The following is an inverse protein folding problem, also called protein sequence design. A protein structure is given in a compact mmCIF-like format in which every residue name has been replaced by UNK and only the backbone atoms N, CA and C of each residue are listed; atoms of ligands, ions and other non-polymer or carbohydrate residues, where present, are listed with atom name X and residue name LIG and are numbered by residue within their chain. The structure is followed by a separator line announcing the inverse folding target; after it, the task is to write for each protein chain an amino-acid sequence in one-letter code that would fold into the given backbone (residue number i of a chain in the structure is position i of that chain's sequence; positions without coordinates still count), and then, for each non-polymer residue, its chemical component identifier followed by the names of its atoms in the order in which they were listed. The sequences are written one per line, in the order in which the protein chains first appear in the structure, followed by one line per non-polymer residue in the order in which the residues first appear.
data_IF_089575455204
#
_entry.id   IF_089575455204
#
_cell.length_a   1.000
_cell.length_b   1.000
_cell.length_c   1.000
_cell.angle_alpha   90.00
_cell.angle_beta   90.00
_cell.angle_gamma   90.00
#
_symmetry.space_group_name_H-M   'P 1'
#
loop_
_entity.id
_entity.type
_entity.pdbx_description
1 polymer ?
#
# COMPACT_ATOMS: atom_id res chain seq x y z
N UNK A 1 28.30 42.02 -12.84
CA UNK A 1 26.83 41.53 -13.10
C UNK A 1 26.73 41.61 -14.89
N UNK A 2 26.62 40.23 -15.09
CA UNK A 2 25.93 40.02 -16.66
C UNK A 2 24.69 40.71 -15.98
N UNK A 3 23.91 41.44 -17.34
CA UNK A 3 22.47 41.26 -16.82
C UNK A 3 22.01 40.13 -17.54
N UNK A 4 21.08 39.77 -16.87
CA UNK A 4 20.57 38.46 -17.33
C UNK A 4 19.47 39.03 -18.48
N UNK A 5 19.16 38.48 -19.16
CA UNK A 5 18.15 38.39 -20.44
C UNK A 5 16.80 38.63 -19.93
N UNK A 6 15.84 39.01 -20.52
CA UNK A 6 14.72 39.09 -20.22
C UNK A 6 13.57 37.86 -20.16
N UNK A 7 13.75 36.81 -20.90
CA UNK A 7 13.42 35.81 -21.11
C UNK A 7 13.68 35.39 -19.61
N UNK A 8 15.26 35.21 -19.26
CA UNK A 8 15.49 34.08 -18.02
C UNK A 8 15.15 34.80 -16.80
N UNK A 9 14.90 36.42 -16.64
CA UNK A 9 14.21 37.24 -15.74
C UNK A 9 12.70 36.72 -15.29
N UNK A 10 12.03 36.55 -16.51
CA UNK A 10 10.71 36.18 -16.78
C UNK A 10 10.72 34.85 -16.22
N UNK A 11 11.28 34.05 -16.60
CA UNK A 11 11.32 32.26 -16.34
C UNK A 11 11.68 32.39 -14.61
N UNK A 12 12.67 33.26 -14.18
CA UNK A 12 12.57 33.63 -12.95
C UNK A 12 11.87 33.64 -12.18
N UNK A 13 11.09 34.97 -12.52
CA UNK A 13 9.81 35.74 -11.99
C UNK A 13 8.43 34.46 -11.51
N UNK A 14 7.93 34.31 -12.99
CA UNK A 14 7.28 32.84 -12.95
C UNK A 14 7.46 31.63 -11.84
N UNK A 15 8.49 31.17 -11.96
CA UNK A 15 8.95 30.37 -10.64
C UNK A 15 8.90 30.56 -9.64
N UNK A 16 9.35 31.64 -9.02
CA UNK A 16 8.81 32.16 -7.84
C UNK A 16 7.46 32.34 -7.09
N UNK A 17 6.37 33.13 -8.46
CA UNK A 17 5.23 33.03 -8.14
C UNK A 17 4.62 31.49 -7.93
N UNK A 18 5.60 30.91 -9.02
CA UNK A 18 4.70 29.21 -9.17
C UNK A 18 5.03 28.37 -7.39
N UNK A 19 6.12 28.88 -7.00
CA UNK A 19 6.71 28.53 -5.62
C UNK A 19 5.72 28.85 -4.51
N UNK A 20 5.40 30.50 -4.66
CA UNK A 20 4.63 30.94 -3.54
C UNK A 20 3.46 30.61 -3.87
N UNK A 21 2.49 30.12 -5.07
CA UNK A 21 1.71 29.99 -5.10
C UNK A 21 1.15 28.67 -4.83
N UNK A 22 1.59 27.68 -4.70
CA UNK A 22 2.12 26.29 -4.11
C UNK A 22 1.99 26.20 -2.33
N UNK A 23 3.18 27.30 -1.68
CA UNK A 23 3.12 27.31 -0.06
C UNK A 23 1.85 28.05 0.13
N UNK A 24 1.81 29.04 -0.66
CA UNK A 24 0.40 29.69 -0.24
C UNK A 24 -1.25 28.83 0.27
N UNK A 25 -1.63 27.51 -0.81
CA UNK A 25 -2.81 26.91 -0.79
C UNK A 25 -2.46 26.30 -0.18
N UNK A 26 -1.12 25.08 0.47
CA UNK A 26 -1.08 25.01 1.49
C UNK A 26 -1.16 25.12 3.05
N UNK A 27 -0.86 26.25 2.97
CA UNK A 27 -1.09 27.29 4.36
C UNK A 27 -2.43 28.03 4.31
N UNK A 28 -3.51 28.24 3.29
CA UNK A 28 -4.77 28.25 3.24
C UNK A 28 -5.71 27.17 3.46
N UNK A 29 -5.22 26.03 2.84
CA UNK A 29 -6.09 24.06 3.17
C UNK A 29 -5.89 24.47 4.77
N UNK A 30 -4.46 24.60 5.17
CA UNK A 30 -4.01 24.46 7.14
C UNK A 30 -5.24 25.23 7.71
N UNK A 31 -5.43 26.48 7.10
CA UNK A 31 -6.05 27.85 7.71
C UNK A 31 -7.35 27.11 7.50
N UNK A 32 -8.14 26.62 6.77
CA UNK A 32 -9.76 26.53 6.25
C UNK A 32 -9.88 25.35 7.23
N UNK A 33 -9.16 24.08 7.59
CA UNK A 33 -9.54 23.09 8.05
C UNK A 33 -9.01 23.19 9.92
N UNK A 34 -8.51 24.65 10.16
CA UNK A 34 -8.35 24.75 11.79
C UNK A 34 -9.32 25.25 12.07
N UNK A 35 -9.58 26.36 11.26
CA UNK A 35 -10.40 27.51 11.69
C UNK A 35 -11.68 27.58 11.31
N UNK A 36 -12.17 27.37 9.88
CA UNK A 36 -13.52 26.69 9.57
C UNK A 36 -14.48 25.64 10.17
N UNK A 37 -13.81 25.02 10.82
CA UNK A 37 -14.59 23.74 11.92
C UNK A 37 -15.73 24.27 12.78
N UNK A 38 -16.96 24.47 12.49
CA UNK A 38 -17.79 24.29 14.03
C UNK A 38 -17.36 24.50 14.95
N UNK A 39 -17.46 25.63 16.16
CA UNK A 39 -17.23 25.47 17.59
C UNK A 39 -15.90 26.01 17.49
N UNK A 40 -14.79 26.08 16.55
CA UNK A 40 -13.64 26.79 16.94
C UNK A 40 -13.28 28.63 17.09
N UNK A 41 -13.30 29.16 18.16
CA UNK A 41 -13.67 30.49 19.31
C UNK A 41 -12.59 31.25 18.61
N UNK A 42 -11.50 30.99 17.68
CA UNK A 42 -10.33 32.04 17.65
C UNK A 42 -10.56 33.31 16.70
N UNK A 43 -11.27 32.63 15.63
CA UNK A 43 -11.99 33.60 15.03
C UNK A 43 -13.46 33.79 14.62
N UNK A 44 -14.40 33.07 15.19
CA UNK A 44 -15.57 33.19 14.69
C UNK A 44 -15.83 34.53 15.36
N UNK A 45 -15.19 35.35 15.87
CA UNK A 45 -15.91 36.72 16.25
C UNK A 45 -15.26 37.61 15.29
N UNK A 46 -14.80 37.32 14.58
CA UNK A 46 -14.10 38.59 13.35
C UNK A 46 -15.24 38.35 11.91
N UNK A 47 -15.59 36.89 12.21
CA UNK A 47 -16.46 36.65 10.97
C UNK A 47 -17.32 35.73 10.66
N UNK A 48 -17.81 35.60 11.13
CA UNK A 48 -19.67 34.97 12.18
C UNK A 48 -20.00 33.87 11.48
N UNK A 49 -19.34 32.58 11.75
CA UNK A 49 -19.40 31.49 10.73
C UNK A 49 -20.68 30.85 11.38
N UNK A 50 -21.70 31.27 11.78
CA UNK A 50 -22.58 30.34 12.17
C UNK A 50 -22.64 28.64 11.19
N UNK A 51 -21.90 29.03 9.91
CA UNK A 51 -22.15 27.64 8.70
C UNK A 51 -20.78 26.95 8.87
N UNK A 52 -20.85 25.70 8.76
CA UNK A 52 -19.74 24.84 8.67
C UNK A 52 -19.11 25.14 6.73
N UNK A 53 -18.55 25.96 6.48
CA UNK A 53 -17.90 25.89 4.82
C UNK A 53 -16.85 24.77 4.82
N UNK A 54 -16.71 24.20 6.09
CA UNK A 54 -14.69 22.93 5.33
C UNK A 54 -15.61 22.20 4.41
N UNK A 55 -16.60 21.11 4.59
CA UNK A 55 -17.92 20.52 3.99
C UNK A 55 -18.73 21.45 2.82
N UNK A 56 -18.24 20.18 1.80
CA UNK A 56 -19.52 20.61 0.63
C UNK A 56 -20.62 20.43 1.10
N UNK A 57 -21.68 21.21 0.44
CA UNK A 57 -23.06 21.09 0.25
C UNK A 57 -24.09 20.64 -0.90
N UNK A 58 -25.00 19.90 -0.65
CA UNK A 58 -25.67 19.55 -2.60
C UNK A 58 -26.53 20.99 -2.37
N UNK A 59 -26.87 21.86 -2.15
CA UNK A 59 -27.43 23.20 -1.85
C UNK A 59 -26.63 24.15 -3.14
N UNK A 60 -27.13 24.57 -4.25
CA UNK A 60 -26.65 25.36 -5.07
C UNK A 60 -25.86 26.88 -4.28
N UNK A 61 -27.25 27.35 -3.28
CA UNK A 61 -26.78 28.52 -3.54
C UNK A 61 -25.70 28.54 -2.22
N UNK A 62 -25.82 27.59 -0.92
CA UNK A 62 -24.84 27.28 -0.01
C UNK A 62 -23.32 27.44 -0.98
N UNK A 63 -23.36 26.81 -1.61
CA UNK A 63 -22.40 26.35 -1.83
C UNK A 63 -21.50 26.94 -3.21
N UNK A 64 -22.22 28.01 -3.81
CA UNK A 64 -21.74 28.99 -4.48
C UNK A 64 -21.40 30.39 -3.23
N UNK A 65 -22.05 30.42 -1.94
CA UNK A 65 -21.72 31.03 -0.44
C UNK A 65 -19.94 30.66 0.08
N UNK A 66 -20.03 29.56 -0.04
CA UNK A 66 -19.02 28.46 0.44
C UNK A 66 -17.73 29.24 -0.39
N UNK A 67 -17.87 29.08 -2.03
CA UNK A 67 -16.96 29.01 -2.63
C UNK A 67 -16.36 30.71 -2.86
N UNK A 68 -17.60 31.63 -2.82
CA UNK A 68 -16.93 32.72 -2.50
C UNK A 68 -16.07 33.52 -1.60
N UNK A 69 -16.64 32.61 -0.03
CA UNK A 69 -16.04 33.04 0.86
C UNK A 69 -14.65 32.40 1.12
N UNK A 70 -14.59 31.09 0.29
CA UNK A 70 -13.31 30.39 0.28
C UNK A 70 -12.04 31.54 -0.68
N UNK A 71 -12.79 31.72 -1.89
CA UNK A 71 -11.86 33.22 -2.90
C UNK A 71 -11.51 34.21 -1.97
N UNK A 72 -12.18 34.48 -1.20
CA UNK A 72 -11.90 35.68 -0.42
C UNK A 72 -11.06 35.72 0.85
N UNK A 73 -10.43 34.34 1.48
CA UNK A 73 -10.05 33.99 2.29
C UNK A 73 -8.56 33.57 1.59
N UNK A 74 -8.72 32.91 0.35
CA UNK A 74 -7.56 32.62 -0.33
C UNK A 74 -7.03 33.95 -1.04
N UNK A 75 -7.34 34.64 -1.33
CA UNK A 75 -6.81 36.90 -1.72
C UNK A 75 -6.67 37.23 -0.45
N UNK A 76 -7.18 36.87 0.78
CA UNK A 76 -6.41 38.08 2.08
C UNK A 76 -5.42 37.12 2.79
N UNK A 77 -5.01 35.67 2.77
CA UNK A 77 -4.12 35.42 2.75
C UNK A 77 -2.80 35.17 1.83
N UNK A 78 -2.92 34.77 0.67
CA UNK A 78 -1.62 35.61 -0.62
C UNK A 78 -1.78 36.99 -0.45
N UNK A 79 -2.14 37.72 -0.32
CA UNK A 79 -1.54 39.09 0.42
C UNK A 79 -1.07 39.10 1.62
N UNK A 80 -1.37 38.64 2.58
CA UNK A 80 -0.72 38.77 3.75
C UNK A 80 0.40 37.93 4.08
N UNK A 81 0.58 36.57 3.04
CA UNK A 81 1.84 35.73 2.78
C UNK A 81 2.70 36.98 2.05
N UNK A 82 2.57 37.23 0.66
CA UNK A 82 3.07 38.54 -0.20
C UNK A 82 3.41 39.65 0.82
N UNK A 83 2.71 40.03 1.61
CA UNK A 83 3.56 41.41 2.88
C UNK A 83 4.88 40.42 3.39
N UNK A 84 4.86 39.19 4.07
CA UNK A 84 5.21 38.73 5.46
C UNK A 84 6.77 38.26 4.17
N UNK A 85 6.54 38.23 3.14
CA UNK A 85 7.88 37.50 2.19
C UNK A 85 8.51 38.81 1.42
N UNK A 86 7.70 39.98 1.41
CA UNK A 86 7.93 41.01 0.55
C UNK A 86 7.81 40.49 -0.46
N UNK A 87 7.11 39.86 -1.01
CA UNK A 87 6.70 39.76 -2.53
C UNK A 87 6.09 40.75 -3.40
N UNK A 88 6.75 41.67 -3.45
CA UNK A 88 6.51 42.96 -4.27
C UNK A 88 6.69 42.65 -5.44
N UNK A 89 5.90 42.93 -6.72
CA UNK A 89 6.15 42.52 -8.06
C UNK A 89 7.01 43.68 -8.57
N UNK A 90 7.06 45.01 -8.60
CA UNK A 90 7.61 45.91 -8.86
C UNK A 90 8.71 45.83 -8.66
N UNK A 91 9.42 45.09 -7.36
CA UNK A 91 10.42 45.47 -6.88
C UNK A 91 11.22 43.58 -7.96
N UNK A 92 10.73 43.12 -7.38
CA UNK A 92 11.21 41.73 -8.55
C UNK A 92 10.96 42.02 -10.19
N UNK A 93 10.37 43.10 -10.74
CA UNK A 93 10.52 43.08 -12.01
C UNK A 93 11.99 43.87 -11.99
N UNK A 94 12.50 44.74 -11.33
CA UNK A 94 13.45 45.74 -11.54
C UNK A 94 15.03 45.27 -10.46
N UNK A 95 14.79 44.48 -10.06
CA UNK A 95 16.08 43.78 -9.13
C UNK A 95 15.94 42.41 -9.70
N UNK A 96 17.13 41.76 -8.93
CA UNK A 96 17.00 40.00 -9.39
C UNK A 96 15.79 39.76 -8.54
N UNK A 97 15.10 38.42 -9.21
CA UNK A 97 13.81 38.03 -8.46
C UNK A 97 14.61 36.52 -7.12
N UNK A 98 15.60 36.89 -7.25
CA UNK A 98 16.16 35.65 -6.35
C UNK A 98 16.55 36.44 -5.21
N UNK A 99 17.18 37.61 -5.07
CA UNK A 99 17.06 38.78 -3.82
C UNK A 99 16.35 39.76 -3.76
N UNK A 100 15.05 39.28 -4.26
CA UNK A 100 14.27 40.70 -4.27
C UNK A 100 13.33 40.17 -3.26
N UNK A 101 13.22 39.06 -2.41
CA UNK A 101 12.37 38.46 -1.05
C UNK A 101 12.92 38.48 -0.15
N UNK A 102 11.84 39.26 0.52
CA UNK A 102 12.14 39.63 2.53
C UNK A 102 12.51 41.16 2.40
N UNK A 103 12.60 41.92 3.53
CA UNK A 103 12.33 42.84 3.68
C UNK A 103 13.97 43.67 3.91
N UNK A 104 14.68 43.04 3.34
CA UNK A 104 16.18 43.68 3.43
C UNK A 104 16.50 44.95 3.30
N UNK A 105 15.94 46.13 2.02
CA UNK A 105 15.28 47.23 1.70
C UNK A 105 14.63 47.93 1.74
N UNK A 106 14.01 48.44 3.13
CA UNK A 106 12.39 48.68 3.38
C UNK A 106 12.87 50.49 3.34
N UNK A 107 12.54 51.07 1.98
CA UNK A 107 12.54 53.10 1.54
C UNK A 107 11.09 53.30 2.17
N UNK A 108 11.37 53.92 3.32
CA UNK A 108 9.85 54.54 3.88
C UNK A 108 9.53 55.66 2.89
N UNK A 109 10.04 56.12 2.26
CA UNK A 109 9.99 57.16 0.86
C UNK A 109 8.60 56.20 -0.50
N UNK A 110 8.65 54.99 -0.41
CA UNK A 110 8.37 54.23 -1.31
C UNK A 110 6.85 53.69 -0.87
N UNK A 111 6.43 53.84 0.52
CA UNK A 111 5.73 52.39 0.76
C UNK A 111 4.02 52.72 0.25
N UNK A 112 3.82 53.23 -0.45
CA UNK A 112 2.66 53.07 -1.77
C UNK A 112 2.71 52.43 -2.00
N UNK A 113 3.73 51.97 -3.06
CA UNK A 113 4.42 51.59 -4.01
C UNK A 113 4.51 50.09 -3.85
N UNK A 114 5.35 49.80 -2.18
CA UNK A 114 5.74 49.02 -2.03
C UNK A 114 4.09 48.02 -1.07
N UNK A 115 3.10 48.35 -0.86
CA UNK A 115 1.74 48.29 -0.35
C UNK A 115 1.30 47.49 -2.08
N UNK A 116 1.02 48.29 -3.04
CA UNK A 116 0.23 47.89 -4.01
C UNK A 116 0.88 46.76 -4.61
N UNK A 117 2.47 46.91 -4.77
CA UNK A 117 3.11 45.80 -5.23
C UNK A 117 2.93 44.50 -4.19
N UNK A 118 2.72 44.38 -3.25
CA UNK A 118 2.69 42.81 -2.82
C UNK A 118 1.02 43.13 -2.38
N UNK A 119 0.47 43.66 -2.83
CA UNK A 119 -1.07 43.52 -2.94
C UNK A 119 -1.59 42.23 -4.45
N UNK A 120 -1.02 43.19 -5.47
CA UNK A 120 -0.50 42.43 -6.76
C UNK A 120 -0.26 41.28 -6.55
N UNK A 121 0.84 41.29 -6.09
CA UNK A 121 1.91 39.83 -5.59
C UNK A 121 0.93 38.79 -4.93
N UNK A 122 0.43 38.73 -4.19
CA UNK A 122 -0.67 38.69 -3.22
C UNK A 122 -1.70 37.80 -4.57
N UNK A 123 -2.45 38.80 -5.20
CA UNK A 123 -2.96 38.60 -6.03
C UNK A 123 -2.95 37.62 -7.27
N UNK A 124 -1.65 37.58 -7.50
CA UNK A 124 -0.84 37.06 -8.89
C UNK A 124 -0.52 35.43 -8.14
N UNK A 125 -0.10 35.66 -6.83
CA UNK A 125 -0.35 34.13 -6.00
C UNK A 125 -1.35 33.32 -6.14
N UNK A 126 -2.65 34.02 -5.39
CA UNK A 126 -3.96 33.65 -5.13
C UNK A 126 -4.51 32.78 -6.63
N UNK A 127 -4.22 33.50 -7.77
CA UNK A 127 -5.26 33.09 -9.04
C UNK A 127 -4.25 32.10 -9.54
N UNK A 128 -2.83 32.32 -9.20
CA UNK A 128 -1.78 31.38 -9.98
C UNK A 128 -1.71 30.05 -9.29
N UNK A 129 -2.23 29.91 -8.04
CA UNK A 129 -2.12 28.51 -7.70
C UNK A 129 -3.27 27.61 -8.48
N UNK A 130 -4.57 28.19 -8.60
CA UNK A 130 -5.87 27.34 -9.49
C UNK A 130 -5.24 27.08 -10.91
N UNK A 131 -4.10 28.10 -11.76
CA UNK A 131 -3.85 28.18 -12.86
C UNK A 131 -3.02 26.86 -13.30
N UNK A 132 -2.18 26.91 -11.93
CA UNK A 132 -0.99 25.85 -12.13
C UNK A 132 -1.57 24.64 -12.03
N UNK A 133 -2.21 24.30 -11.04
CA UNK A 133 -3.10 22.93 -10.60
C UNK A 133 -4.08 22.20 -12.07
N UNK A 134 -4.61 23.87 -12.68
CA UNK A 134 -5.28 23.25 -13.83
C UNK A 134 -4.23 23.13 -15.01
N UNK A 135 -3.19 23.62 -14.85
CA UNK A 135 -1.88 23.43 -16.06
C UNK A 135 -1.50 22.05 -15.58
N UNK A 136 -1.39 21.71 -14.65
CA UNK A 136 -0.39 20.73 -14.11
C UNK A 136 -1.56 19.55 -14.38
N UNK A 137 -2.34 19.16 -14.25
CA UNK A 137 -3.92 18.44 -14.53
C UNK A 137 -3.23 18.28 -16.23
N UNK A 138 -3.50 19.42 -17.02
CA UNK A 138 -3.57 19.32 -18.56
C UNK A 138 -2.45 18.54 -18.74
N UNK A 139 -1.09 19.04 -18.17
CA UNK A 139 -0.15 18.35 -18.65
C UNK A 139 -0.06 17.03 -18.67
N UNK A 140 -0.29 16.28 -17.46
CA UNK A 140 -0.53 15.12 -17.20
C UNK A 140 -1.16 14.06 -17.87
N UNK A 141 -2.28 14.94 -18.23
CA UNK A 141 -3.67 14.35 -19.03
C UNK A 141 -2.86 14.62 -20.62
N UNK A 142 -2.01 15.36 -21.29
CA UNK A 142 -1.51 15.18 -22.40
C UNK A 142 -0.60 14.71 -22.58
N UNK A 143 0.49 14.39 -21.30
CA UNK A 143 1.42 13.03 -21.13
C UNK A 143 0.91 12.01 -21.47
N UNK A 144 -0.06 11.74 -20.71
CA UNK A 144 -0.79 10.56 -20.90
C UNK A 144 -1.89 10.32 -22.07
N UNK A 145 -2.30 11.04 -22.46
CA UNK A 145 -3.00 10.98 -24.15
C UNK A 145 -1.60 10.97 -25.31
N UNK A 146 -0.25 11.16 -24.87
CA UNK A 146 0.74 11.18 -25.96
C UNK A 146 1.21 9.74 -25.85
N UNK A 147 1.68 9.14 -24.77
CA UNK A 147 1.78 7.88 -24.37
C UNK A 147 0.73 7.01 -25.20
N UNK A 148 -0.58 7.18 -24.85
CA UNK A 148 -1.93 6.39 -25.11
C UNK A 148 -1.49 6.54 -27.21
N UNK A 149 -1.86 7.84 -27.51
CA UNK A 149 -1.41 7.87 -28.87
C UNK A 149 -0.25 7.21 -29.39
N UNK A 150 0.81 6.83 -28.77
CA UNK A 150 1.73 6.39 -29.36
C UNK A 150 1.49 5.00 -30.00
N UNK A 151 0.20 4.56 -29.20
CA UNK A 151 -0.33 2.85 -29.39
C UNK A 151 -1.16 3.22 -31.11
N UNK A 152 -0.89 2.21 -31.68
CA UNK A 152 -1.11 2.06 -33.08
C UNK A 152 -2.84 1.94 -33.03
N UNK A 153 -3.28 1.35 -31.57
CA UNK A 153 -4.78 1.16 -31.28
C UNK A 153 -5.49 2.16 -31.36
N UNK A 154 -5.29 3.17 -30.55
CA UNK A 154 -5.69 4.45 -30.02
C UNK A 154 -6.48 5.13 -31.36
N UNK A 155 -5.91 4.94 -33.04
CA UNK A 155 -6.04 5.89 -34.31
C UNK A 155 -7.25 5.10 -34.14
N UNK A 156 -8.05 4.59 -33.94
CA UNK A 156 -9.74 3.34 -34.40
C UNK A 156 -10.81 3.93 -33.46
N UNK A 157 -10.99 5.22 -32.76
CA UNK A 157 -11.63 5.58 -31.41
C UNK A 157 -12.84 6.37 -32.70
N UNK A 158 -14.26 6.40 -32.00
CA UNK A 158 -14.68 7.15 -33.01
C UNK A 158 -15.58 8.15 -32.67
N UNK A 159 -14.94 8.36 -31.09
CA UNK A 159 -15.89 9.04 -30.68
C UNK A 159 -14.66 9.30 -28.99
N UNK A 160 -15.54 11.06 -28.84
CA UNK A 160 -14.34 11.56 -27.76
C UNK A 160 -15.01 10.83 -26.28
N UNK A 161 -15.99 10.15 -26.16
CA UNK A 161 -16.41 9.41 -24.99
C UNK A 161 -15.54 7.95 -24.99
N UNK A 162 -15.40 7.51 -26.21
CA UNK A 162 -14.65 6.32 -25.95
C UNK A 162 -13.03 6.71 -25.69
N UNK A 163 -12.63 7.94 -25.88
CA UNK A 163 -11.35 8.58 -25.50
C UNK A 163 -11.45 8.55 -24.27
N UNK A 164 -12.22 9.23 -23.54
CA UNK A 164 -12.08 9.25 -22.40
C UNK A 164 -12.19 8.59 -21.19
N UNK A 165 -12.96 7.39 -21.66
CA UNK A 165 -13.47 5.70 -20.70
C UNK A 165 -12.38 5.04 -21.67
N UNK A 166 -11.51 4.89 -22.35
CA UNK A 166 -10.04 4.43 -22.40
C UNK A 166 -8.86 5.37 -21.73
N UNK A 167 -8.55 6.31 -21.71
CA UNK A 167 -7.55 7.57 -21.22
C UNK A 167 -7.86 6.39 -19.24
N UNK A 168 -9.11 6.84 -19.08
CA UNK A 168 -9.57 6.47 -17.34
C UNK A 168 -9.12 4.79 -17.17
N UNK A 169 -8.83 4.00 -17.70
CA UNK A 169 -8.76 2.29 -17.75
C UNK A 169 -7.16 2.75 -18.13
N UNK A 170 -6.66 2.08 -16.30
CA UNK A 170 -5.04 1.47 -16.22
C UNK A 170 -4.85 0.44 -17.08
N UNK A 171 -3.62 -0.11 -17.38
CA UNK A 171 -3.23 -1.42 -17.24
C UNK A 171 -3.61 -2.82 -16.85
N UNK A 172 -3.42 -1.70 -15.04
CA UNK A 172 -4.36 -2.89 -14.00
C UNK A 172 -5.37 -3.11 -13.48
N UNK A 173 -6.08 -2.27 -14.13
CA UNK A 173 -7.65 -2.75 -14.04
C UNK A 173 -7.86 -3.61 -15.14
N UNK A 174 -7.26 -3.76 -16.43
CA UNK A 174 -7.62 -4.08 -17.29
C UNK A 174 -6.91 -5.64 -17.06
N UNK A 175 -5.69 -5.99 -16.84
CA UNK A 175 -5.00 -7.56 -16.16
C UNK A 175 -6.13 -7.71 -14.84
N UNK A 176 -6.59 -7.12 -14.13
CA UNK A 176 -7.44 -7.52 -13.55
C UNK A 176 -9.31 -7.96 -13.36
N UNK A 177 -9.53 -7.20 -14.16
CA UNK A 177 -10.61 -7.58 -15.07
C UNK A 177 -10.43 -8.66 -15.71
N UNK A 178 -9.87 -9.39 -16.41
CA UNK A 178 -9.46 -10.37 -17.23
C UNK A 178 -9.03 -11.74 -15.90
N UNK A 179 -8.47 -11.09 -15.44
CA UNK A 179 -8.09 -12.26 -14.45
C UNK A 179 -9.29 -12.63 -13.80
N UNK A 180 -9.99 -11.90 -12.93
CA UNK A 180 -11.38 -12.08 -12.34
C UNK A 180 -12.51 -12.72 -13.23
N UNK A 181 -12.85 -12.05 -14.62
CA UNK A 181 -13.58 -13.10 -15.44
C UNK A 181 -13.13 -14.58 -15.80
N UNK A 182 -11.63 -15.10 -15.59
CA UNK A 182 -11.09 -16.42 -16.33
C UNK A 182 -10.50 -17.23 -14.65
N UNK A 183 -10.26 -16.73 -13.53
CA UNK A 183 -9.56 -17.19 -12.61
C UNK A 183 -10.28 -18.68 -12.54
N UNK A 184 -11.60 -18.71 -11.97
CA UNK A 184 -12.21 -20.06 -12.10
C UNK A 184 -12.10 -20.91 -13.19
N UNK A 185 -11.75 -20.62 -14.52
CA UNK A 185 -11.73 -21.11 -15.58
C UNK A 185 -9.91 -22.04 -15.20
N UNK A 186 -9.63 -21.05 -15.19
CA UNK A 186 -7.84 -21.55 -14.62
C UNK A 186 -7.83 -22.15 -13.99
N UNK A 187 -8.44 -22.15 -12.43
CA UNK A 187 -8.13 -23.21 -11.61
C UNK A 187 -9.07 -24.44 -11.64
N UNK A 188 -9.48 -24.94 -12.74
CA UNK A 188 -10.41 -25.73 -12.83
C UNK A 188 -9.55 -27.12 -13.95
N UNK A 189 -8.84 -26.51 -14.47
CA UNK A 189 -7.47 -27.15 -15.09
C UNK A 189 -6.60 -27.88 -14.44
N UNK A 190 -6.79 -29.48 -14.70
CA UNK A 190 -6.33 -29.97 -13.93
C UNK A 190 -4.72 -29.82 -14.10
N UNK A 191 -4.18 -30.44 -13.09
CA UNK A 191 -2.69 -30.08 -12.71
C UNK A 191 -2.48 -28.39 -12.02
N UNK A 192 -3.35 -27.34 -12.25
CA UNK A 192 -2.93 -25.95 -11.92
C UNK A 192 -3.32 -26.11 -10.42
N UNK A 193 -2.48 -25.50 -10.11
CA UNK A 193 -2.06 -25.55 -8.60
C UNK A 193 -2.33 -23.85 -7.84
N UNK A 194 -2.01 -22.81 -8.71
CA UNK A 194 -1.91 -21.30 -8.17
C UNK A 194 -2.63 -20.55 -9.46
N UNK A 195 -3.47 -19.37 -9.32
CA UNK A 195 -3.46 -18.82 -10.19
C UNK A 195 -3.42 -17.27 -9.95
N UNK A 196 -2.83 -16.42 -10.36
CA UNK A 196 -2.90 -14.75 -9.78
C UNK A 196 -2.57 -13.81 -10.91
N UNK A 197 -2.44 -12.62 -10.27
CA UNK A 197 -1.50 -11.53 -11.04
C UNK A 197 -0.12 -11.16 -10.71
N UNK A 198 1.06 -11.68 -11.56
CA UNK A 198 1.98 -11.31 -11.89
C UNK A 198 2.64 -10.24 -12.36
N UNK A 199 3.70 -9.75 -12.23
CA UNK A 199 4.51 -8.74 -12.87
C UNK A 199 6.04 -8.85 -13.13
N UNK A 200 6.54 -7.85 -14.05
CA UNK A 200 7.86 -7.85 -14.02
C UNK A 200 7.95 -6.48 -14.58
N UNK A 201 8.94 -5.84 -14.79
CA UNK A 201 9.50 -4.62 -14.77
C UNK A 201 8.68 -3.51 -15.74
N UNK A 202 7.98 -4.17 -16.72
CA UNK A 202 7.40 -3.52 -17.93
C UNK A 202 5.79 -4.08 -18.01
N UNK A 203 5.58 -4.92 -17.35
CA UNK A 203 4.17 -5.13 -17.90
C UNK A 203 3.39 -6.00 -16.66
N UNK A 204 2.05 -5.92 -16.27
CA UNK A 204 1.43 -7.31 -15.51
C UNK A 204 0.75 -8.12 -16.32
N UNK A 205 0.77 -9.34 -16.08
CA UNK A 205 0.40 -10.73 -16.66
C UNK A 205 -0.32 -11.34 -15.42
N UNK A 206 -1.22 -12.73 -16.29
CA UNK A 206 -1.58 -13.64 -15.45
C UNK A 206 -0.86 -14.70 -15.69
N UNK A 207 -0.59 -14.87 -13.56
CA UNK A 207 0.54 -15.89 -13.89
C UNK A 207 -0.06 -17.66 -12.90
N UNK A 208 0.17 -18.55 -13.73
CA UNK A 208 -0.66 -19.55 -13.99
C UNK A 208 0.54 -20.35 -13.19
N UNK A 209 0.33 -21.29 -12.08
CA UNK A 209 1.23 -22.38 -11.01
C UNK A 209 0.67 -23.72 -11.97
N UNK A 210 1.80 -24.82 -12.17
CA UNK A 210 1.08 -26.06 -12.20
C UNK A 210 1.96 -26.84 -11.91
N UNK A 211 1.75 -27.91 -11.71
CA UNK A 211 2.65 -29.10 -10.99
C UNK A 211 2.90 -30.21 -12.30
N UNK A 212 2.21 -30.23 -13.53
CA UNK A 212 2.65 -30.89 -14.93
C UNK A 212 3.07 -30.29 -15.99
N UNK A 213 3.82 -30.33 -16.82
CA UNK A 213 4.19 -30.32 -17.78
C UNK A 213 2.86 -30.12 -19.57
N UNK A 214 1.81 -30.07 -19.13
CA UNK A 214 0.46 -30.00 -19.70
C UNK A 214 -0.18 -28.72 -20.11
N UNK A 215 1.32 -27.82 -20.24
CA UNK A 215 0.94 -26.30 -20.40
C UNK A 215 0.19 -25.81 -21.65
N UNK A 216 -0.40 -27.19 -22.66
CA UNK A 216 -1.42 -26.49 -23.60
C UNK A 216 -2.54 -26.69 -23.71
N UNK A 217 -3.45 -27.11 -22.32
CA UNK A 217 -4.28 -26.89 -21.51
C UNK A 217 -4.61 -25.52 -21.15
N UNK A 218 -3.41 -24.38 -20.76
CA UNK A 218 -3.54 -24.06 -20.40
C UNK A 218 -3.34 -22.59 -21.43
N UNK A 219 -4.41 -21.78 -21.81
CA UNK A 219 -4.48 -20.55 -23.15
C UNK A 219 -2.96 -19.57 -22.54
N UNK A 220 -2.49 -19.42 -23.86
CA UNK A 220 -0.98 -18.38 -23.55
C UNK A 220 -1.68 -16.75 -23.38
N UNK A 221 -2.89 -16.72 -23.44
CA UNK A 221 -3.21 -15.37 -23.20
C UNK A 221 -4.85 -15.15 -23.36
N UNK A 222 -5.22 -14.48 -23.09
CA UNK A 222 -6.44 -13.83 -22.97
C UNK A 222 -6.84 -12.97 -23.78
N UNK A 223 -8.08 -12.65 -24.80
CA UNK A 223 -8.78 -11.36 -25.32
C UNK A 223 -9.68 -10.27 -24.20
N UNK A 224 -8.99 -9.24 -24.28
CA UNK A 224 -9.50 -8.30 -23.92
C UNK A 224 -10.63 -7.03 -24.65
N UNK A 225 -11.62 -6.95 -24.79
CA UNK A 225 -12.31 -6.03 -25.62
C UNK A 225 -12.64 -4.38 -24.79
N UNK A 226 -11.58 -4.08 -25.48
CA UNK A 226 -11.46 -2.06 -25.28
C UNK A 226 -12.71 -1.64 -25.78
N UNK A 227 -13.06 -0.40 -25.15
CA UNK A 227 -14.17 0.47 -25.59
C UNK A 227 -14.17 0.41 -27.41
N UNK A 228 -13.57 0.62 -28.10
CA UNK A 228 -13.11 0.67 -29.57
C UNK A 228 -13.39 -0.16 -30.34
N UNK A 229 -13.65 -1.48 -29.24
CA UNK A 229 -13.60 -3.04 -30.41
C UNK A 229 -12.35 -3.16 -30.68
N UNK A 230 -11.01 -2.59 -30.21
CA UNK A 230 -9.90 -3.54 -30.37
C UNK A 230 -9.70 -4.38 -29.29
N UNK A 231 -9.10 -5.71 -29.55
CA UNK A 231 -9.19 -6.56 -29.32
C UNK A 231 -7.11 -6.75 -28.45
N UNK A 232 -7.18 -6.47 -27.12
CA UNK A 232 -6.07 -6.35 -26.44
C UNK A 232 -5.39 -8.21 -25.64
N UNK A 233 -4.43 -8.29 -26.23
CA UNK A 233 -4.13 -9.70 -25.59
C UNK A 233 -3.49 -9.51 -24.19
N UNK A 234 -3.83 -10.29 -23.45
CA UNK A 234 -3.60 -10.39 -21.53
C UNK A 234 -2.25 -11.60 -21.49
N UNK A 235 -1.27 -11.63 -21.35
CA UNK A 235 -0.52 -12.89 -21.38
C UNK A 235 -0.60 -13.62 -20.44
N UNK A 236 -0.29 -14.83 -20.35
CA UNK A 236 -0.42 -15.77 -19.68
C UNK A 236 0.83 -16.45 -19.08
N UNK A 237 1.62 -16.21 -18.45
CA UNK A 237 2.32 -16.78 -17.82
C UNK A 237 2.46 -18.46 -17.08
N UNK A 238 3.02 -19.23 -17.74
CA UNK A 238 2.73 -20.77 -16.86
C UNK A 238 3.95 -21.34 -16.37
N UNK A 239 4.40 -21.24 -15.25
CA UNK A 239 5.28 -21.72 -14.54
C UNK A 239 4.72 -23.72 -13.82
N UNK A 240 6.15 -24.24 -14.28
CA UNK A 240 5.86 -25.49 -14.24
C UNK A 240 6.64 -25.83 -12.81
N UNK A 241 6.30 -26.05 -11.35
CA UNK A 241 6.64 -26.33 -10.12
C UNK A 241 6.12 -27.34 -9.26
N UNK A 242 6.79 -27.42 -8.38
CA UNK A 242 6.45 -28.63 -7.53
C UNK A 242 5.08 -28.17 -6.70
N UNK A 243 4.57 -29.11 -5.95
CA UNK A 243 3.48 -29.04 -5.54
C UNK A 243 3.66 -27.89 -4.07
N UNK A 244 2.66 -27.16 -3.80
CA UNK A 244 2.64 -26.26 -2.85
C UNK A 244 2.34 -26.92 -1.62
N UNK A 245 3.24 -26.68 -0.67
CA UNK A 245 3.33 -27.36 0.63
C UNK A 245 3.03 -26.31 1.78
N UNK A 246 2.67 -27.12 3.00
CA UNK A 246 2.93 -26.09 4.10
C UNK A 246 4.37 -25.93 4.38
N UNK A 247 4.64 -24.51 5.19
CA UNK A 247 6.75 -24.94 5.14
C UNK A 247 6.65 -24.95 6.87
N UNK A 248 6.43 -26.12 6.97
CA UNK A 248 7.22 -26.61 8.24
C UNK A 248 8.24 -27.91 8.29
N UNK A 249 9.83 -27.77 8.43
CA UNK A 249 10.29 -27.80 9.64
C UNK A 249 11.88 -27.42 9.33
N UNK A 250 12.64 -26.56 10.16
CA UNK A 250 13.93 -26.36 10.68
C UNK A 250 14.18 -24.98 11.15
N UNK A 251 15.43 -24.98 11.63
CA UNK A 251 15.87 -24.19 12.46
C UNK A 251 16.87 -22.32 12.10
N UNK A 252 16.56 -21.41 13.00
CA UNK A 252 17.56 -21.11 14.56
C UNK A 252 16.76 -20.14 15.20
N UNK A 253 16.71 -20.33 16.55
CA UNK A 253 16.29 -19.45 17.81
C UNK A 253 15.18 -19.13 18.36
N UNK A 254 14.50 -19.40 17.71
CA UNK A 254 12.54 -19.95 18.43
C UNK A 254 11.56 -20.22 18.16
N UNK A 255 11.34 -21.46 17.37
CA UNK A 255 10.20 -21.97 17.39
C UNK A 255 9.07 -22.44 18.01
N UNK A 256 7.82 -23.12 17.19
CA UNK A 256 6.56 -22.90 18.79
C UNK A 256 6.15 -24.27 17.69
N UNK A 257 5.06 -24.95 19.08
CA UNK A 257 4.73 -25.80 18.03
C UNK A 257 3.70 -26.45 19.41
N UNK A 258 2.35 -27.09 18.82
CA UNK A 258 1.59 -27.86 19.79
C UNK A 258 1.85 -28.76 20.46
N UNK A 259 2.50 -28.85 22.09
CA UNK A 259 2.76 -30.22 22.60
C UNK A 259 2.52 -31.49 22.35
N UNK A 260 1.23 -31.93 21.58
CA UNK A 260 0.84 -32.67 21.31
C UNK A 260 1.40 -33.34 20.04
N UNK A 261 1.92 -32.36 19.04
CA UNK A 261 2.34 -32.73 17.78
C UNK A 261 3.95 -32.25 18.12
N UNK A 262 5.08 -32.46 18.29
CA UNK A 262 5.92 -31.64 18.87
C UNK A 262 7.18 -31.73 17.09
N UNK A 263 6.22 -32.92 16.74
CA UNK A 263 7.25 -32.82 15.10
C UNK A 263 6.87 -31.28 14.00
N UNK A 264 5.61 -31.18 14.33
CA UNK A 264 4.96 -30.10 12.82
C UNK A 264 5.05 -28.51 13.76
N UNK A 265 6.32 -27.89 13.67
CA UNK A 265 6.46 -26.61 14.16
C UNK A 265 7.03 -25.33 13.13
N UNK A 266 7.21 -24.25 13.46
CA UNK A 266 7.38 -22.79 12.54
C UNK A 266 7.19 -22.05 13.38
N UNK A 267 7.62 -20.71 12.77
CA UNK A 267 8.11 -19.59 13.59
C UNK A 267 7.03 -18.67 14.01
N UNK A 268 7.93 -17.67 15.14
CA UNK A 268 7.23 -16.72 15.55
C UNK A 268 6.72 -15.85 14.63
N UNK A 269 5.79 -15.20 14.54
CA UNK A 269 4.99 -13.74 13.56
C UNK A 269 5.35 -12.55 14.49
N UNK A 270 4.81 -12.63 15.03
CA UNK A 270 4.36 -10.88 15.73
C UNK A 270 4.04 -11.15 16.83
N UNK A 271 4.78 -10.35 17.66
CA UNK A 271 3.85 -9.55 18.91
C UNK A 271 2.70 -8.86 18.84
N UNK A 272 1.55 -9.55 18.96
CA UNK A 272 -0.35 -8.14 18.60
C UNK A 272 -0.51 -8.29 19.94
N UNK A 273 -1.80 -7.19 19.97
CA UNK A 273 -2.23 -7.11 20.96
C UNK A 273 -3.95 -6.97 20.27
N UNK A 274 -5.34 -6.82 21.19
CA UNK A 274 -6.48 -6.36 20.23
C UNK A 274 -6.27 -4.77 20.21
N UNK A 275 -7.00 -4.48 19.19
CA UNK A 275 -7.23 -3.11 19.12
C UNK A 275 -8.01 -2.32 19.95
N UNK A 276 -7.23 -1.08 20.36
CA UNK A 276 -7.96 -0.48 21.44
C UNK A 276 -7.74 -0.94 23.17
N UNK A 277 -6.89 -1.92 22.74
CA UNK A 277 -6.12 -1.76 24.28
C UNK A 277 -5.01 -1.40 25.15
N UNK A 278 -4.83 -1.28 26.11
CA UNK A 278 -3.77 -0.38 26.69
C UNK A 278 -2.72 -1.34 26.96
N UNK A 279 -2.62 -2.16 26.08
CA UNK A 279 -1.40 -3.02 25.55
C UNK A 279 -0.04 -3.75 26.48
N UNK A 280 -1.22 -3.85 27.79
CA UNK A 280 -1.00 -4.77 29.02
C UNK A 280 -0.85 -6.17 28.44
N UNK A 281 -1.87 -6.67 27.74
CA UNK A 281 -1.83 -7.96 27.27
C UNK A 281 -1.59 -8.36 25.99
N UNK A 282 -0.20 -8.75 25.72
CA UNK A 282 0.47 -9.14 24.50
C UNK A 282 0.44 -10.49 23.85
N UNK A 283 0.12 -10.57 23.03
CA UNK A 283 -0.28 -11.89 22.41
C UNK A 283 0.76 -12.17 20.84
N UNK A 284 1.06 -13.45 21.15
CA UNK A 284 1.67 -13.65 19.72
C UNK A 284 1.00 -14.27 18.51
N UNK A 285 1.39 -14.22 17.31
CA UNK A 285 0.60 -14.47 16.05
C UNK A 285 1.84 -15.14 15.09
N UNK A 286 1.00 -16.59 14.49
CA UNK A 286 1.38 -17.02 13.73
C UNK A 286 0.43 -18.12 13.17
N UNK A 287 1.00 -18.98 12.22
CA UNK A 287 0.14 -19.86 11.65
C UNK A 287 -0.77 -20.99 11.89
N UNK A 288 -2.28 -21.05 11.88
CA UNK A 288 -2.86 -22.20 12.81
C UNK A 288 -2.30 -23.07 12.54
N UNK A 289 -2.16 -23.67 11.52
CA UNK A 289 -1.76 -25.26 10.74
C UNK A 289 -0.44 -25.70 11.86
N UNK A 290 0.54 -25.01 12.31
CA UNK A 290 1.69 -24.98 12.84
C UNK A 290 1.46 -25.11 13.87
N UNK A 291 0.14 -24.59 14.84
CA UNK A 291 -0.13 -24.96 16.35
C UNK A 291 -1.45 -25.77 16.65
N UNK A 292 -2.38 -26.42 15.41
CA UNK A 292 -2.62 -27.61 15.50
C UNK A 292 -2.38 -28.66 15.97
N UNK A 293 -3.20 -28.88 17.28
CA UNK A 293 -3.09 -29.86 17.80
C UNK A 293 -3.73 -31.38 17.54
N UNK A 294 -4.00 -32.49 17.94
CA UNK A 294 -4.15 -34.05 17.24
C UNK A 294 -5.96 -34.22 17.17
N UNK A 295 -6.44 -33.10 18.43
CA UNK A 295 -7.70 -33.28 18.40
C UNK A 295 -8.63 -32.17 17.37
N UNK A 296 -8.18 -31.16 16.95
CA UNK A 296 -8.66 -30.36 15.96
C UNK A 296 -9.26 -30.97 14.72
N UNK A 297 -10.29 -30.43 14.03
CA UNK A 297 -10.57 -30.71 12.98
C UNK A 297 -10.25 -29.62 11.71
N UNK A 298 -9.37 -30.38 10.95
CA UNK A 298 -9.63 -29.29 9.24
C UNK A 298 -11.03 -29.06 8.83
N UNK A 299 -12.11 -29.47 8.83
CA UNK A 299 -13.49 -29.70 8.46
C UNK A 299 -14.25 -28.16 9.09
N UNK A 300 -14.31 -28.58 10.51
CA UNK A 300 -14.98 -27.85 11.30
C UNK A 300 -14.40 -26.52 11.84
N UNK A 301 -13.08 -26.38 11.96
CA UNK A 301 -12.60 -25.52 12.30
C UNK A 301 -12.64 -24.45 13.68
N UNK A 302 -13.26 -25.38 14.85
CA UNK A 302 -13.66 -24.42 15.82
C UNK A 302 -12.32 -25.28 16.89
N UNK A 303 -11.81 -23.97 17.06
CA UNK A 303 -10.73 -24.08 17.99
C UNK A 303 -11.33 -25.10 19.56
N UNK A 304 -10.98 -26.53 19.50
CA UNK A 304 -11.57 -27.21 20.78
C UNK A 304 -10.42 -27.35 21.89
N UNK A 305 -10.64 -25.51 22.22
CA UNK A 305 -9.73 -25.61 23.85
C UNK A 305 -8.43 -25.79 24.17
N UNK A 306 -8.42 -24.87 25.38
CA UNK A 306 -6.74 -24.25 25.47
C UNK A 306 -5.78 -25.91 25.42
N UNK A 307 -4.96 -25.31 24.11
CA UNK A 307 -3.60 -26.58 23.90
C UNK A 307 -2.71 -25.30 24.52
N UNK A 308 -2.02 -26.59 24.93
CA UNK A 308 -0.12 -26.09 25.17
C UNK A 308 0.44 -25.75 23.98
N UNK A 309 1.09 -24.80 24.09
CA UNK A 309 2.55 -24.75 22.82
C UNK A 309 3.46 -24.18 23.92
N UNK A 310 4.25 -25.25 23.22
CA UNK A 310 5.88 -25.79 23.45
C UNK A 310 7.06 -25.05 22.70
N UNK A 311 7.88 -24.25 23.41
CA UNK A 311 9.55 -23.49 22.68
C UNK A 311 10.26 -23.36 23.66
N UNK A 312 11.74 -23.95 23.11
CA UNK A 312 11.47 -24.60 21.58
C UNK A 312 10.50 -25.71 21.30
N UNK A 313 10.31 -26.41 20.13
CA UNK A 313 9.45 -27.27 20.04
C UNK A 313 9.93 -28.91 20.94
N UNK A 314 11.43 -28.89 20.49
CA UNK A 314 12.11 -30.06 21.24
C UNK A 314 12.00 -29.93 22.99
N UNK A 315 11.41 -28.74 23.59
CA UNK A 315 11.37 -28.70 24.53
C UNK A 315 10.27 -28.95 25.61
N UNK A 316 10.01 -29.34 27.01
CA UNK A 316 8.79 -29.29 27.70
C UNK A 316 8.54 -27.81 28.39
N UNK A 317 9.18 -26.73 27.99
CA UNK A 317 8.85 -25.18 28.00
C UNK A 317 7.71 -25.32 27.36
N UNK A 318 6.92 -25.07 28.16
CA UNK A 318 5.21 -24.40 27.79
C UNK A 318 5.43 -23.00 27.78
N UNK A 319 4.89 -22.52 26.69
CA UNK A 319 5.13 -20.53 26.25
C UNK A 319 3.58 -20.29 26.73
N UNK A 320 2.83 -21.04 26.58
CA UNK A 320 1.41 -20.36 25.81
C UNK A 320 0.60 -21.48 25.92
N UNK A 321 -0.88 -20.84 25.84
CA UNK A 321 -1.73 -21.92 25.11
C UNK A 321 -2.25 -21.06 24.01
N UNK A 322 -2.96 -21.64 23.20
CA UNK A 322 -3.84 -21.01 21.77
C UNK A 322 -5.06 -20.26 22.52
N UNK A 323 -5.00 -19.09 21.95
CA UNK A 323 -6.37 -18.52 22.65
C UNK A 323 -7.54 -18.29 21.41
N UNK A 324 -6.79 -18.40 20.45
CA UNK A 324 -7.78 -18.58 19.17
C UNK A 324 -6.84 -18.74 17.71
N UNK A 325 -7.36 -19.43 16.80
CA UNK A 325 -7.41 -19.93 15.36
C UNK A 325 -8.16 -19.55 14.41
N UNK A 326 -7.91 -19.29 13.08
CA UNK A 326 -8.92 -18.84 12.46
C UNK A 326 -8.51 -19.64 10.94
N UNK A 327 -9.01 -20.55 10.00
CA UNK A 327 -8.68 -20.86 9.32
C UNK A 327 -10.11 -20.80 8.40
N UNK A 328 -9.63 -20.18 7.05
CA UNK A 328 -10.39 -19.76 6.37
C UNK A 328 -9.98 -20.07 4.47
N UNK A 329 -10.90 -19.12 3.66
CA UNK A 329 -9.95 -18.73 2.41
C UNK A 329 -9.43 -18.00 2.52
N UNK A 330 -9.14 -17.31 3.50
CA UNK A 330 -8.47 -15.87 3.47
C UNK A 330 -7.15 -15.55 4.57
N UNK A 331 -6.97 -16.32 5.77
CA UNK A 331 -6.45 -16.62 6.70
C UNK A 331 -6.50 -18.05 7.35
N UNK A 332 -4.88 -18.57 7.33
CA UNK A 332 -4.39 -19.36 8.20
C UNK A 332 -3.50 -19.18 9.33
N UNK A 333 -4.40 -18.93 10.58
CA UNK A 333 -3.73 -18.06 12.02
C UNK A 333 -4.11 -18.03 13.07
N UNK A 334 -2.94 -18.25 14.17
CA UNK A 334 -3.54 -18.09 15.45
C UNK A 334 -2.84 -17.11 16.34
N UNK A 335 -3.57 -16.91 17.40
CA UNK A 335 -3.09 -15.90 18.15
C UNK A 335 -3.02 -17.00 19.72
N UNK A 336 -1.54 -16.51 20.40
CA UNK A 336 -1.36 -17.49 21.72
C UNK A 336 -1.16 -16.63 22.50
N UNK A 337 -1.86 -16.66 23.83
CA UNK A 337 -2.02 -15.99 25.01
C UNK A 337 -0.35 -16.80 25.60
N UNK A 338 0.74 -15.95 25.91
CA UNK A 338 1.88 -16.06 26.06
C UNK A 338 1.64 -15.99 27.97
N UNK A 339 2.70 -16.95 28.86
CA UNK A 339 2.83 -17.08 29.98
C UNK A 339 3.03 -15.51 30.36
N UNK A 340 2.68 -15.17 31.85
CA UNK A 340 3.30 -13.64 32.17
C UNK A 340 4.47 -13.77 32.61
N UNK A 341 5.01 -14.79 32.68
CA UNK A 341 6.64 -15.12 33.25
C UNK A 341 7.23 -14.32 31.65
N UNK A 342 7.19 -14.56 30.78
CA UNK A 342 7.99 -14.74 29.20
C UNK A 342 7.60 -12.91 28.91
N UNK A 343 8.49 -12.58 28.43
CA UNK A 343 8.50 -11.10 27.41
C UNK A 343 8.74 -11.06 26.13
N UNK A 344 7.25 -10.63 25.47
CA UNK A 344 7.40 -10.45 24.16
C UNK A 344 8.01 -9.43 23.79
N UNK A 345 8.27 -9.78 22.22
CA UNK A 345 8.50 -8.07 21.68
C UNK A 345 8.86 -8.80 20.03
N UNK A 346 8.24 -6.95 19.08
CA UNK A 346 9.13 -7.35 18.11
C UNK A 346 10.33 -6.47 17.53
N UNK A 347 11.30 -7.25 18.06
CA UNK A 347 12.79 -7.05 18.38
C UNK A 347 13.26 -7.72 17.13
N UNK A 348 13.60 -7.37 16.06
CA UNK A 348 14.46 -7.81 14.76
C UNK A 348 15.96 -8.19 15.03
N UNK A 349 16.24 -9.59 14.78
CA UNK A 349 17.80 -9.77 14.76
C UNK A 349 18.64 -8.54 14.72
N UNK A 350 18.64 -7.92 13.85
CA UNK A 350 19.31 -6.27 13.61
C UNK A 350 19.35 -5.44 14.99
N UNK A 351 18.58 -5.31 15.67
CA UNK A 351 18.27 -5.15 17.01
C UNK A 351 17.07 -3.64 16.51
N UNK A 352 16.32 -3.18 15.41
CA UNK A 352 15.15 -3.01 15.35
C UNK A 352 14.10 -3.01 15.82
N UNK A 353 12.66 -2.53 15.51
CA UNK A 353 11.75 -3.27 16.32
C UNK A 353 10.73 -2.52 15.23
N UNK A 354 9.83 -3.79 14.88
CA UNK A 354 8.82 -3.53 13.72
C UNK A 354 8.01 -2.85 14.59
N UNK A 355 7.34 -1.54 14.02
CA UNK A 355 6.63 -0.94 14.54
C UNK A 355 5.11 -0.18 13.85
N UNK A 356 5.70 -0.86 12.44
CA UNK A 356 4.46 -0.45 11.18
C UNK A 356 3.76 -1.67 10.76
N UNK A 357 2.63 -1.88 9.96
CA UNK A 357 2.21 -2.23 9.23
C UNK A 357 2.28 -1.63 7.49
N UNK A 358 2.46 -2.24 6.54
CA UNK A 358 2.09 -1.76 5.24
C UNK A 358 1.53 -2.37 4.21
N UNK A 359 0.36 -2.23 4.61
CA UNK A 359 -0.86 -2.78 3.40
C UNK A 359 -0.64 -2.50 2.02
N UNK A 360 -0.79 -3.29 1.15
CA UNK A 360 -0.02 -3.47 -0.26
C UNK A 360 -1.10 -2.93 -0.83
N UNK A 361 -1.45 -1.87 -1.03
CA UNK A 361 -2.39 -1.09 -1.94
C UNK A 361 -2.57 -0.63 -2.80
N UNK A 362 -1.01 -0.34 -3.40
CA UNK A 362 -0.50 0.56 -4.26
C UNK A 362 0.08 -0.33 -5.15
N UNK A 363 0.88 0.06 -6.00
CA UNK A 363 2.33 -0.78 -6.84
C UNK A 363 3.18 -1.74 -6.34
N UNK A 364 3.42 -2.90 -6.26
CA UNK A 364 4.11 -3.22 -5.73
C UNK A 364 5.45 -4.00 -6.68
N UNK A 365 5.62 -3.22 -8.01
CA UNK A 365 6.74 -2.72 -8.41
C UNK A 365 7.95 -3.00 -7.98
N UNK A 366 8.62 -4.07 -8.07
CA UNK A 366 10.09 -3.93 -6.97
C UNK A 366 9.97 -4.18 -5.94
N UNK A 367 8.84 -4.65 -4.99
CA UNK A 367 8.86 -4.25 -3.84
C UNK A 367 9.83 -5.54 -3.05
N UNK A 368 11.17 -5.45 -2.83
CA UNK A 368 11.84 -6.02 -1.87
C UNK A 368 11.18 -6.61 -0.43
N UNK A 369 10.91 -7.88 -0.21
CA UNK A 369 10.45 -8.56 0.97
C UNK A 369 11.39 -9.66 1.59
N UNK A 370 11.50 -9.44 2.29
CA UNK A 370 12.57 -10.07 3.31
C UNK A 370 12.01 -11.14 4.42
N UNK A 371 12.19 -12.15 4.89
CA UNK A 371 11.54 -12.75 5.92
C UNK A 371 12.73 -13.33 6.95
N UNK A 372 12.51 -12.88 8.34
CA UNK A 372 12.73 -13.88 9.24
C UNK A 372 12.66 -14.54 10.12
N UNK A 373 12.51 -16.22 8.99
CA UNK A 373 12.36 -17.64 9.33
C UNK A 373 13.04 -17.90 10.52
N UNK A 374 12.77 -18.87 11.18
CA UNK A 374 13.38 -19.86 11.64
C UNK A 374 14.92 -20.56 10.67
N UNK A 375 14.51 -21.37 9.51
CA UNK A 375 15.73 -21.72 8.91
C UNK A 375 16.30 -20.61 7.97
N UNK A 376 15.67 -19.61 7.91
CA UNK A 376 16.23 -18.51 6.89
C UNK A 376 16.69 -17.58 8.10
N UNK A 377 17.22 -17.69 8.41
CA UNK A 377 17.51 -16.71 9.64
C UNK A 377 19.12 -15.73 9.16
N UNK A 378 19.28 -15.93 8.22
CA UNK A 378 20.22 -14.94 7.30
C UNK A 378 19.66 -13.72 6.85
N UNK A 379 20.40 -12.30 6.84
CA UNK A 379 20.24 -11.38 6.37
C UNK A 379 20.40 -11.84 4.62
N UNK A 380 20.33 -12.95 4.10
CA UNK A 380 20.09 -13.49 2.83
C UNK A 380 18.79 -14.12 2.20
N UNK A 381 17.52 -14.16 2.83
CA UNK A 381 16.26 -14.37 3.08
C UNK A 381 15.60 -13.53 1.91
N UNK A 382 16.28 -12.71 1.27
CA UNK A 382 15.63 -11.80 0.25
C UNK A 382 15.34 -11.81 -0.74
N UNK A 383 13.69 -11.46 -1.46
CA UNK A 383 13.36 -11.91 -2.69
C UNK A 383 12.58 -10.43 -2.99
N UNK A 384 11.99 -10.56 -4.17
CA UNK A 384 10.87 -9.36 -4.56
C UNK A 384 9.52 -9.71 -4.63
N UNK A 385 8.88 -9.23 -3.96
CA UNK A 385 7.38 -9.21 -4.24
C UNK A 385 6.98 -9.49 -6.16
N UNK A 386 6.43 -10.62 -6.17
CA UNK A 386 6.52 -11.11 -7.82
C UNK A 386 5.02 -11.27 -7.86
N UNK A 387 3.91 -11.27 -7.09
CA UNK A 387 2.70 -10.83 -7.60
C UNK A 387 1.44 -10.72 -5.85
N UNK A 388 0.67 -10.42 -6.31
CA UNK A 388 -0.40 -10.45 -5.55
C UNK A 388 -2.18 -11.20 -5.80
N UNK A 389 -3.16 -11.10 -5.19
CA UNK A 389 -4.33 -11.77 -5.20
C UNK A 389 -4.16 -13.32 -5.80
N UNK A 390 -2.78 -14.07 -5.48
CA UNK A 390 -2.55 -15.68 -5.64
C UNK A 390 -4.06 -16.16 -5.29
N UNK A 391 -4.24 -17.05 -5.41
CA UNK A 391 -5.21 -18.05 -5.17
C UNK A 391 -4.13 -19.23 -5.30
N UNK A 392 -4.12 -20.39 -4.26
CA UNK A 392 -3.19 -21.31 -4.17
C UNK A 392 -4.03 -22.10 -3.41
N UNK A 393 -3.98 -23.60 -3.63
CA UNK A 393 -3.92 -24.58 -3.20
C UNK A 393 -3.16 -25.13 -2.35
N UNK A 394 -3.08 -25.74 -1.33
CA UNK A 394 -1.87 -26.17 -0.40
C UNK A 394 -2.82 -27.43 0.16
N UNK A 395 -1.45 -28.39 0.05
CA UNK A 395 -1.58 -29.48 0.72
C UNK A 395 -1.24 -29.38 2.19
N UNK A 396 -2.59 -29.55 2.72
CA UNK A 396 -2.25 -29.44 4.45
C UNK A 396 -1.75 -30.89 5.08
N UNK A 397 -1.01 -31.36 6.22
CA UNK A 397 -0.93 -32.36 6.68
C UNK A 397 -1.98 -32.71 7.26
N UNK A 398 -2.78 -33.62 7.85
CA UNK A 398 -3.59 -34.17 8.56
C UNK A 398 -3.26 -34.27 10.35
N UNK A 399 -3.87 -33.56 11.19
CA UNK A 399 -3.66 -33.35 12.41
C UNK A 399 -3.14 -34.66 12.93
N UNK A 400 -3.88 -36.00 12.85
CA UNK A 400 -3.21 -37.58 13.05
C UNK A 400 -2.20 -37.75 12.47
N UNK A 401 -1.82 -36.84 11.30
CA UNK A 401 -0.86 -37.65 10.64
C UNK A 401 -1.18 -38.88 9.68
N UNK A 402 -2.36 -38.81 9.07
CA UNK A 402 -2.59 -39.95 7.95
C UNK A 402 -3.27 -39.61 6.68
N UNK A 403 -2.45 -38.38 6.30
CA UNK A 403 -2.54 -37.72 4.92
C UNK A 403 -2.10 -36.35 4.88
N UNK A 404 -3.05 -35.80 3.96
CA UNK A 404 -2.67 -34.67 3.52
C UNK A 404 -4.34 -34.02 2.94
N UNK A 405 -4.62 -32.89 2.90
CA UNK A 405 -6.00 -32.76 2.39
C UNK A 405 -5.73 -31.18 2.23
N UNK A 406 -6.59 -30.94 0.85
CA UNK A 406 -5.96 -29.87 -0.18
C UNK A 406 -6.99 -28.60 0.17
N UNK A 407 -6.11 -27.82 0.71
CA UNK A 407 -6.92 -26.17 0.92
C UNK A 407 -6.67 -25.16 -0.39
N UNK A 408 -7.35 -24.48 -0.36
CA UNK A 408 -8.03 -22.91 -1.04
C UNK A 408 -7.54 -22.36 -0.30
N UNK A 409 -6.31 -21.33 -0.49
CA UNK A 409 -6.33 -19.78 0.20
C UNK A 409 -6.43 -19.11 -1.03
N UNK A 410 -6.94 -17.85 -1.05
CA UNK A 410 -7.50 -16.95 -1.56
C UNK A 410 -6.54 -15.61 -1.08
N UNK A 411 -6.21 -14.59 -2.52
CA UNK A 411 -5.78 -13.35 -2.22
C UNK A 411 -4.21 -13.44 -1.21
N UNK A 412 -3.23 -14.40 -1.91
CA UNK A 412 -2.36 -14.31 -1.17
C UNK A 412 -0.80 -13.45 -1.66
N UNK A 413 0.27 -13.27 -1.51
CA UNK A 413 1.28 -12.43 -1.62
C UNK A 413 2.21 -13.62 -2.10
N UNK A 414 2.61 -12.95 -3.53
CA UNK A 414 3.81 -14.08 -4.12
C UNK A 414 4.86 -13.35 -3.84
N UNK A 415 6.14 -14.30 -3.45
CA UNK A 415 7.57 -13.67 -3.11
C UNK A 415 8.23 -15.28 -3.58
N UNK A 416 9.51 -13.89 -4.53
CA UNK A 416 10.44 -14.93 -5.20
C UNK A 416 11.96 -14.38 -5.54
N UNK A 417 12.94 -15.15 -5.25
CA UNK A 417 13.86 -14.67 -5.77
C UNK A 417 14.66 -15.57 -7.02
N UNK A 418 14.95 -14.68 -8.31
CA UNK A 418 15.16 -15.37 -9.06
C UNK A 418 14.23 -16.86 -9.57
N UNK A 419 13.10 -16.30 -9.55
CA UNK A 419 12.06 -17.68 -9.76
C UNK A 419 12.58 -19.20 -8.44
N UNK A 420 12.81 -18.86 -7.12
CA UNK A 420 13.07 -19.71 -6.01
C UNK A 420 12.15 -19.05 -4.88
N UNK A 421 12.00 -19.94 -4.22
CA UNK A 421 11.02 -19.71 -3.43
C UNK A 421 12.36 -18.73 -2.01
N UNK A 422 11.98 -17.67 -1.49
CA UNK A 422 12.53 -17.38 -0.03
C UNK A 422 12.70 -17.97 1.21
N UNK A 423 11.63 -18.89 1.33
CA UNK A 423 11.39 -19.28 2.36
C UNK A 423 11.22 -20.85 2.09
N UNK A 424 11.45 -21.81 3.26
CA UNK A 424 11.89 -23.25 3.62
C UNK A 424 10.61 -23.69 4.29
N UNK A 425 11.20 -25.09 4.50
CA UNK A 425 9.93 -25.53 5.59
C UNK A 425 10.48 -25.13 6.80
N UNK A 426 9.81 -24.45 7.24
CA UNK A 426 9.89 -24.21 9.05
C UNK A 426 9.24 -22.55 9.55
N UNK A 427 9.67 -22.05 8.04
CA UNK A 427 9.20 -20.95 8.03
C UNK A 427 7.54 -19.97 8.19
N UNK A 428 7.13 -21.09 8.25
CA UNK A 428 5.38 -20.54 8.44
C UNK A 428 5.14 -20.10 9.57
N UNK A 429 4.27 -18.79 9.74
CA UNK A 429 4.31 -18.25 10.54
C UNK A 429 5.17 -16.98 10.89
N UNK A 430 6.04 -16.65 10.11
CA UNK A 430 7.14 -15.66 10.07
C UNK A 430 6.81 -14.80 8.91
N UNK A 431 6.69 -13.16 10.28
CA UNK A 431 7.08 -12.02 9.23
C UNK A 431 7.80 -12.20 7.97
N UNK A 432 6.67 -11.23 7.44
CA UNK A 432 7.31 -10.80 5.60
C UNK A 432 7.49 -9.35 6.30
N UNK A 433 8.79 -9.18 5.57
CA UNK A 433 8.81 -7.07 5.70
C UNK A 433 9.36 -6.70 4.50
N UNK A 434 9.11 -5.21 4.26
CA UNK A 434 9.47 -4.72 3.57
C UNK A 434 10.74 -4.31 3.62
N UNK A 435 11.15 -3.07 2.81
CA UNK A 435 12.92 -2.58 3.14
C UNK A 435 12.81 -1.77 4.37
N UNK A 436 11.80 -1.06 4.65
CA UNK A 436 11.60 -0.05 5.74
C UNK A 436 11.40 -0.75 7.18
N UNK A 437 11.67 -2.54 7.45
CA UNK A 437 11.13 -3.32 8.27
C UNK A 437 9.77 -3.00 8.59
N UNK A 438 8.51 -2.39 8.08
CA UNK A 438 7.39 -2.97 7.98
C UNK A 438 6.82 -4.05 7.29
N UNK A 439 5.78 -4.78 8.07
CA UNK A 439 4.91 -6.00 7.69
C UNK A 439 4.20 -6.09 6.99
N UNK A 440 4.62 -6.56 6.15
CA UNK A 440 3.20 -6.68 4.60
C UNK A 440 2.72 -8.55 4.85
N UNK A 441 3.03 -9.07 5.93
CA UNK A 441 2.57 -10.37 5.72
C UNK A 441 3.29 -11.16 6.52
N UNK A 442 2.36 -12.14 6.61
CA UNK A 442 3.09 -13.97 7.27
C UNK A 442 2.82 -15.00 6.19
N UNK A 443 4.70 -15.45 6.14
CA UNK A 443 4.58 -16.81 5.40
C UNK A 443 3.37 -17.90 5.96
N UNK A 444 2.99 -18.49 4.69
CA UNK A 444 1.93 -19.58 4.99
C UNK A 444 2.62 -21.33 4.39
N UNK A 445 3.07 -20.57 2.96
CA UNK A 445 3.39 -21.66 2.02
C UNK A 445 4.18 -21.36 1.55
N UNK A 446 4.85 -22.54 0.21
CA UNK A 446 5.46 -22.50 -0.81
C UNK A 446 6.02 -23.58 -1.36
N UNK A 447 6.50 -23.32 -2.48
CA UNK A 447 7.22 -24.58 -3.52
C UNK A 447 8.66 -24.14 -3.72
N UNK A 448 9.10 -24.63 -5.03
CA UNK A 448 10.41 -24.74 -5.43
C UNK A 448 10.28 -23.05 -6.07
N UNK A 449 9.77 -22.41 -6.35
CA UNK A 449 9.84 -21.45 -6.92
C UNK A 449 9.04 -19.52 -6.61
N UNK A 450 8.29 -20.26 -5.75
CA UNK A 450 7.93 -19.15 -5.06
C UNK A 450 7.18 -19.11 -3.14
N UNK A 451 7.57 -18.15 -2.16
CA UNK A 451 6.94 -18.38 -1.47
C UNK A 451 5.74 -17.86 -1.67
N UNK A 452 4.44 -18.28 -0.45
CA UNK A 452 3.65 -17.49 -0.24
C UNK A 452 2.98 -17.12 1.23
N UNK A 453 2.32 -15.79 1.27
CA UNK A 453 2.50 -14.99 2.48
C UNK A 453 0.63 -14.29 2.30
N UNK A 454 0.43 -14.79 3.70
CA UNK A 454 -1.19 -13.87 3.75
C UNK A 454 -0.67 -12.29 3.99
N UNK A 455 -1.88 -11.38 3.21
CA UNK A 455 -1.41 -9.91 3.52
C UNK A 455 -1.63 -9.37 5.03
N UNK A 456 -1.14 -8.82 6.05
CA UNK A 456 -0.94 -8.75 7.08
C UNK A 456 -2.08 -7.72 7.21
N UNK A 457 -3.09 -6.94 6.08
CA UNK A 457 -4.54 -6.29 6.70
C UNK A 457 -5.50 -7.38 6.87
N UNK A 458 -5.42 -8.44 6.41
CA UNK A 458 -6.26 -9.79 6.32
C UNK A 458 -6.43 -9.89 7.71
N UNK A 459 -5.63 -10.22 7.78
CA UNK A 459 -5.58 -11.18 9.37
C UNK A 459 -5.77 -9.87 10.66
N UNK A 460 -5.22 -8.65 10.55
CA UNK A 460 -5.62 -7.95 11.39
C UNK A 460 -6.64 -6.74 11.53
N UNK A 461 -7.59 -7.48 10.47
CA UNK A 461 -9.41 -6.74 10.11
C UNK A 461 -9.69 -7.81 10.67
N UNK A 462 -9.60 -9.57 10.69
CA UNK A 462 -10.21 -10.14 10.99
C UNK A 462 -10.15 -10.90 12.75
N UNK A 463 -9.08 -10.70 12.65
CA UNK A 463 -8.82 -11.39 14.41
C UNK A 463 -8.83 -9.80 15.23
N UNK A 464 -9.38 -8.64 14.94
CA UNK A 464 -9.26 -7.41 15.43
C UNK A 464 -7.79 -7.16 16.23
N UNK A 465 -7.12 -7.07 15.73
CA UNK A 465 -5.23 -7.17 16.66
C UNK A 465 -4.35 -6.16 15.63
N UNK A 466 -3.60 -5.64 16.96
CA UNK A 466 -2.84 -4.67 15.96
C UNK A 466 -1.40 -5.44 16.46
N UNK A 467 -0.41 -4.35 16.17
CA UNK A 467 1.05 -4.54 16.81
C UNK A 467 1.12 -3.49 18.54
N UNK A 468 2.33 -4.66 19.03
CA UNK A 468 2.32 -4.19 20.19
C UNK A 468 2.64 -2.38 20.59
#
# INVERSE_FOLDING_TARGET
MQNMDMLSKSIAIVTVFFILSLISERAITWFKLYFFKKGNTLFGYFFNWEKDYSVKTEDPAFEKEREQRILALNISLSIFIAFLIHANLFTILKEDPTTSLGWQKFEWSNIHLELIGCIIGGLLMSLGSKFWHDTLDMLFYAKDLKSKLSDKETYKMNTLKELDEWIAITEADIVKKVFEENKNILKNIQDVISVGIGHNNETKYIEVVTTNNNTHLIPNSFPYYLPNNSVRKIDVKIIVSSPIVTHGNLTFKSDLTNQNKPANYGSYGLAVKFKGTNGSHKMLLTCYHVVIGKRHNYNDFNYIGEENIISPHDSTTVVGSIRNGIRNNSIDVAIIDISDTLSISNKLPNGKNIIKTNPLSGEINNLEARIYGYKTNKTSAVGKVSGKNHDVVINYELPDGTGYEKWNLEDLITISNNNKAISVPGDSGSAVLDNYDNVIGIVVAGNDTHTYAIPIETIFEQLNIELV
#
